data_IF_317378475527
#
_entry.id   IF_317378475527
#
_cell.length_a   1.000
_cell.length_b   1.000
_cell.length_c   1.000
_cell.angle_alpha   90.00
_cell.angle_beta   90.00
_cell.angle_gamma   90.00
#
_symmetry.space_group_name_H-M   'P 1'
#
loop_
_entity.id
_entity.type
_entity.pdbx_description
1 polymer ?
#
# COMPACT_ATOMS: atom_id res chain seq x y z
N UNK A 1 -21.17 16.04 -0.74
CA UNK A 1 -21.68 16.98 -1.94
C UNK A 1 -21.45 16.02 -3.19
N UNK A 2 -22.26 15.49 -3.77
CA UNK A 2 -22.18 14.44 -5.31
C UNK A 2 -21.62 14.70 -5.78
N UNK A 3 -20.42 14.56 -6.83
CA UNK A 3 -19.33 14.90 -7.40
C UNK A 3 -20.86 14.83 -8.75
N UNK A 4 -20.15 16.60 -9.72
CA UNK A 4 -20.96 16.46 -10.54
C UNK A 4 -21.12 15.29 -11.76
N UNK A 5 -21.69 14.68 -12.32
CA UNK A 5 -21.75 13.27 -13.66
C UNK A 5 -20.92 13.87 -14.55
N UNK A 6 -21.09 14.71 -14.51
CA UNK A 6 -20.14 15.41 -16.01
C UNK A 6 -18.93 15.53 -15.90
N UNK A 7 -18.16 15.56 -14.65
CA UNK A 7 -16.78 15.38 -14.40
C UNK A 7 -16.33 14.21 -13.83
N UNK A 8 -17.12 13.19 -13.51
CA UNK A 8 -16.88 12.25 -13.29
C UNK A 8 -16.50 11.63 -14.33
N UNK A 9 -17.25 11.28 -15.49
CA UNK A 9 -17.32 11.02 -16.83
C UNK A 9 -15.83 11.30 -17.60
N UNK A 10 -15.48 13.01 -17.75
CA UNK A 10 -14.52 12.58 -18.08
C UNK A 10 -13.12 12.47 -17.24
N UNK A 11 -13.10 12.73 -16.22
CA UNK A 11 -11.97 11.74 -15.10
C UNK A 11 -12.01 10.74 -15.73
N UNK A 12 -13.07 9.71 -15.43
CA UNK A 12 -12.99 7.92 -16.10
C UNK A 12 -12.44 8.09 -17.50
N UNK A 13 -12.67 8.71 -18.54
CA UNK A 13 -12.14 8.90 -19.64
C UNK A 13 -11.11 9.04 -19.93
N UNK A 14 -10.28 10.09 -19.71
CA UNK A 14 -9.50 10.36 -19.15
C UNK A 14 -8.32 9.46 -18.43
N UNK A 15 -8.71 8.72 -17.53
CA UNK A 15 -8.00 7.71 -16.87
C UNK A 15 -7.71 6.31 -18.18
N UNK A 16 -9.03 6.07 -18.79
CA UNK A 16 -9.50 5.01 -19.88
C UNK A 16 -8.23 5.09 -20.95
N UNK A 17 -8.08 6.59 -21.20
CA UNK A 17 -7.21 7.05 -22.38
C UNK A 17 -5.74 6.87 -22.09
N UNK A 18 -5.46 6.95 -20.45
CA UNK A 18 -3.93 6.75 -20.11
C UNK A 18 -3.51 5.19 -20.02
N UNK A 19 -4.59 4.49 -19.51
CA UNK A 19 -4.38 2.69 -19.53
C UNK A 19 -4.43 2.62 -20.86
N UNK A 20 -5.33 2.69 -22.18
CA UNK A 20 -4.65 2.55 -23.35
C UNK A 20 -3.22 2.91 -23.95
N UNK A 21 -3.04 3.94 -23.36
CA UNK A 21 -1.77 3.99 -23.77
C UNK A 21 -0.33 4.00 -23.35
N UNK A 22 -0.88 3.00 -22.68
CA UNK A 22 0.26 1.99 -21.95
C UNK A 22 0.26 0.91 -22.97
N UNK A 23 -0.26 0.41 -23.38
CA UNK A 23 -0.43 -0.77 -25.26
C UNK A 23 -0.18 -2.00 -24.27
N UNK A 24 -0.86 -2.12 -23.02
CA UNK A 24 -1.18 -3.07 -21.89
C UNK A 24 -2.30 -4.03 -22.63
N UNK A 25 -1.73 -5.21 -22.58
CA UNK A 25 -3.70 -6.32 -22.54
C UNK A 25 -3.32 -7.22 -22.46
N UNK A 26 -3.76 -8.34 -23.06
CA UNK A 26 -3.26 -9.87 -23.04
C UNK A 26 -2.10 -10.43 -23.88
N UNK A 27 -1.61 -11.45 -23.04
CA UNK A 27 -0.61 -12.20 -23.69
C UNK A 27 -0.35 -13.74 -23.36
N UNK A 28 -0.24 -14.36 -24.51
CA UNK A 28 -0.87 -16.01 -24.85
C UNK A 28 0.69 -16.79 -24.22
N UNK A 29 0.13 -18.10 -23.74
CA UNK A 29 1.11 -18.89 -23.50
C UNK A 29 0.96 -20.29 -23.68
N UNK A 30 1.92 -20.95 -23.83
CA UNK A 30 1.61 -22.52 -24.57
C UNK A 30 1.43 -23.40 -22.94
N UNK A 31 0.19 -23.87 -22.76
CA UNK A 31 -0.34 -24.66 -21.16
C UNK A 31 0.67 -25.73 -21.35
N UNK A 32 1.18 -26.45 -22.06
CA UNK A 32 1.68 -27.59 -22.30
C UNK A 32 2.56 -27.51 -22.07
N UNK A 33 3.26 -25.89 -21.47
CA UNK A 33 4.85 -26.05 -21.13
C UNK A 33 5.11 -26.13 -19.54
N UNK A 34 5.92 -26.46 -19.44
CA UNK A 34 6.87 -26.63 -17.44
C UNK A 34 6.39 -24.78 -17.20
N UNK A 35 6.12 -25.08 -15.72
CA UNK A 35 5.74 -23.65 -14.58
C UNK A 35 7.33 -22.93 -15.23
N UNK A 36 8.53 -23.26 -14.94
CA UNK A 36 9.33 -22.46 -15.16
C UNK A 36 9.19 -21.91 -16.27
N UNK A 37 8.76 -22.13 -17.44
CA UNK A 37 8.93 -21.58 -19.01
C UNK A 37 7.33 -20.65 -19.33
N UNK A 38 6.50 -21.34 -18.35
CA UNK A 38 5.86 -20.04 -17.88
C UNK A 38 5.76 -19.03 -17.10
N UNK A 39 6.98 -19.14 -16.27
CA UNK A 39 7.45 -18.12 -15.50
C UNK A 39 8.03 -17.20 -16.45
N UNK A 40 8.86 -17.50 -17.53
CA UNK A 40 9.80 -17.00 -18.00
C UNK A 40 9.06 -16.18 -19.16
N UNK A 41 7.87 -16.74 -19.77
CA UNK A 41 6.93 -16.45 -20.79
C UNK A 41 6.63 -14.65 -19.78
N UNK A 42 6.10 -15.09 -18.64
CA UNK A 42 5.37 -13.67 -18.00
C UNK A 42 6.42 -13.12 -17.62
N UNK A 43 7.72 -13.19 -17.43
CA UNK A 43 8.51 -11.96 -17.28
C UNK A 43 9.38 -11.21 -18.06
N UNK A 44 9.19 -11.94 -19.84
CA UNK A 44 9.41 -11.29 -20.97
C UNK A 44 8.49 -10.63 -21.46
N UNK A 45 7.17 -10.96 -21.59
CA UNK A 45 6.10 -9.90 -21.41
C UNK A 45 5.34 -8.91 -20.36
N UNK A 46 6.23 -9.08 -19.00
CA UNK A 46 5.65 -8.37 -18.19
C UNK A 46 5.64 -7.15 -18.18
N UNK A 47 6.10 -6.18 -19.56
CA UNK A 47 5.55 -4.63 -19.85
C UNK A 47 4.65 -4.87 -20.96
N UNK A 48 4.01 -6.20 -21.19
CA UNK A 48 3.15 -6.01 -22.12
C UNK A 48 1.59 -6.35 -21.25
N UNK A 49 1.52 -7.04 -20.34
CA UNK A 49 0.68 -7.81 -19.45
C UNK A 49 0.18 -6.59 -18.58
N UNK A 50 -1.72 -6.55 -18.99
CA UNK A 50 -2.48 -5.62 -18.34
C UNK A 50 -3.62 -6.23 -17.48
N UNK A 51 -4.32 -5.89 -17.23
CA UNK A 51 -5.93 -6.36 -16.59
C UNK A 51 -6.90 -6.29 -17.48
N UNK A 52 -7.69 -7.66 -17.53
CA UNK A 52 -8.81 -7.99 -18.62
C UNK A 52 -10.06 -6.88 -18.25
N UNK A 53 -9.78 -6.02 -17.78
CA UNK A 53 -10.98 -4.57 -17.90
C UNK A 53 -9.91 -3.30 -17.91
N UNK A 54 -9.86 -2.56 -18.66
CA UNK A 54 -9.21 -1.50 -18.61
C UNK A 54 -10.22 -0.19 -17.14
N UNK A 55 -11.11 -0.32 -16.91
CA UNK A 55 -11.76 0.00 -15.51
C UNK A 55 -11.09 -0.27 -14.47
N UNK A 56 -11.07 -1.62 -14.38
CA UNK A 56 -9.89 -2.58 -13.13
C UNK A 56 -8.75 -1.55 -13.40
N UNK A 57 -7.86 -1.77 -14.40
CA UNK A 57 -6.72 -1.17 -14.51
C UNK A 57 -6.57 0.44 -14.15
N UNK A 58 -7.76 1.05 -14.06
CA UNK A 58 -7.59 2.48 -13.73
C UNK A 58 -7.71 2.49 -12.19
N UNK A 59 -8.97 2.32 -11.92
CA UNK A 59 -9.42 2.00 -10.09
C UNK A 59 -8.63 1.62 -9.63
N UNK A 60 -7.62 0.08 -9.87
CA UNK A 60 -6.77 -0.63 -9.03
C UNK A 60 -5.64 0.22 -8.70
N UNK A 61 -5.47 0.96 -10.00
CA UNK A 61 -3.70 2.07 -9.84
C UNK A 61 -4.23 2.98 -9.11
N UNK A 62 -5.41 3.66 -8.91
CA UNK A 62 -5.38 4.67 -8.39
C UNK A 62 -5.71 4.53 -6.65
N UNK A 63 -6.37 3.22 -6.73
CA UNK A 63 -6.72 2.53 -5.13
C UNK A 63 -5.09 1.99 -4.28
N UNK A 64 -4.36 1.76 -5.16
CA UNK A 64 -3.52 0.81 -4.72
C UNK A 64 -2.11 1.62 -4.75
N UNK A 65 -1.82 3.08 -5.52
CA UNK A 65 -0.84 3.91 -5.77
C UNK A 65 -0.23 4.02 -4.25
N UNK A 66 -0.60 4.48 -3.53
CA UNK A 66 0.39 4.46 -1.84
C UNK A 66 0.79 3.08 -1.35
N UNK A 67 0.59 1.82 -2.20
CA UNK A 67 0.92 0.59 -1.75
C UNK A 67 2.87 0.51 -1.71
N UNK A 68 2.95 1.65 -2.73
CA UNK A 68 4.34 1.47 -3.40
C UNK A 68 4.86 2.49 -3.06
N UNK A 69 6.09 1.90 -2.80
CA UNK A 69 7.28 2.88 -2.20
C UNK A 69 7.20 4.10 -2.86
N UNK A 70 7.70 4.91 -2.16
CA UNK A 70 7.67 6.72 -2.56
C UNK A 70 8.37 6.78 -3.74
N UNK A 71 9.91 6.02 -4.00
CA UNK A 71 10.12 6.51 -5.27
C UNK A 71 9.65 5.53 -6.84
N UNK A 72 8.85 4.67 -6.62
CA UNK A 72 8.57 4.03 -7.84
C UNK A 72 6.85 5.19 -8.01
N UNK A 73 6.60 6.02 -7.14
CA UNK A 73 5.24 6.69 -7.18
C UNK A 73 5.44 7.78 -8.34
N UNK A 74 6.95 7.88 -8.96
CA UNK A 74 7.31 9.10 -10.03
C UNK A 74 8.50 8.17 -10.57
N UNK A 75 8.46 9.13 -12.07
CA UNK A 75 7.74 10.32 -12.60
C UNK A 75 6.45 10.01 -13.24
N UNK A 76 6.31 10.51 -13.75
CA UNK A 76 4.51 10.63 -14.73
C UNK A 76 3.25 10.61 -13.82
N UNK A 77 2.26 9.78 -14.24
CA UNK A 77 0.74 10.19 -13.89
C UNK A 77 0.74 8.47 -12.55
N UNK A 78 0.24 8.74 -11.97
CA UNK A 78 0.09 7.36 -10.91
C UNK A 78 -0.46 5.71 -11.81
N UNK A 79 -1.24 6.39 -12.52
CA UNK A 79 -1.36 4.96 -13.48
C UNK A 79 -0.55 4.02 -14.14
N UNK A 80 0.51 5.23 -14.51
CA UNK A 80 1.40 4.17 -15.86
C UNK A 80 2.65 3.67 -13.97
N UNK A 81 2.95 4.51 -12.91
CA UNK A 81 3.62 4.35 -12.14
C UNK A 81 3.11 2.82 -11.40
N UNK A 82 2.15 2.81 -11.26
CA UNK A 82 1.33 1.67 -10.94
C UNK A 82 1.59 0.65 -11.63
N UNK A 83 1.49 0.63 -13.05
CA UNK A 83 1.59 -0.45 -14.15
C UNK A 83 3.22 -0.67 -14.29
N UNK A 84 4.13 0.16 -14.12
CA UNK A 84 5.60 -0.04 -13.72
C UNK A 84 6.22 -0.65 -13.21
N UNK A 85 5.50 -0.70 -11.59
CA UNK A 85 6.13 -1.55 -10.40
C UNK A 85 5.41 -2.49 -10.39
N UNK A 86 4.14 -3.35 -11.07
CA UNK A 86 3.41 -4.12 -11.10
C UNK A 86 4.71 -5.00 -12.25
N UNK A 87 4.95 -4.60 -13.80
CA UNK A 87 5.96 -5.53 -14.07
C UNK A 87 7.34 -5.89 -13.35
N UNK A 88 7.81 -4.69 -12.76
CA UNK A 88 9.01 -4.94 -12.12
C UNK A 88 8.80 -5.53 -11.32
N UNK A 89 7.83 -5.93 -10.62
CA UNK A 89 7.25 -7.23 -9.47
C UNK A 89 7.23 -8.13 -10.52
N UNK A 90 6.81 -8.32 -11.59
CA UNK A 90 6.80 -9.71 -12.70
C UNK A 90 8.43 -10.16 -12.80
N UNK A 91 8.88 -8.90 -13.45
CA UNK A 91 10.35 -9.04 -13.71
C UNK A 91 11.23 -9.88 -12.59
N UNK A 92 11.50 -9.00 -11.69
CA UNK A 92 12.82 -9.07 -10.61
C UNK A 92 11.91 -10.20 -9.24
N UNK A 93 10.89 -9.82 -9.04
CA UNK A 93 9.99 -11.02 -8.04
C UNK A 93 10.62 -12.40 -8.14
N UNK A 94 10.27 -12.71 -6.36
CA UNK A 94 10.34 -14.64 -6.59
C UNK A 94 9.02 -14.76 -7.01
N UNK A 95 8.87 -16.68 -7.54
CA UNK A 95 7.16 -17.18 -7.69
C UNK A 95 7.44 -17.67 -6.26
N UNK A 96 6.21 -16.87 -5.60
CA UNK A 96 5.85 -17.98 -4.23
C UNK A 96 4.81 -18.85 -3.85
N UNK A 97 4.20 -18.97 -5.33
CA UNK A 97 2.65 -19.85 -5.40
C UNK A 97 2.51 -20.01 -6.39
N UNK A 98 2.24 -21.00 -7.26
CA UNK A 98 1.45 -21.45 -8.32
C UNK A 98 0.25 -22.20 -7.80
N UNK A 99 -0.73 -22.25 -8.20
CA UNK A 99 -2.17 -23.01 -8.22
C UNK A 99 -2.68 -22.75 -9.52
N UNK A 100 -3.60 -24.07 -9.77
CA UNK A 100 -3.95 -24.59 -10.80
C UNK A 100 -5.48 -25.03 -9.95
N UNK A 101 -6.84 -24.19 -10.71
CA UNK A 101 -7.68 -24.83 -10.24
C UNK A 101 -8.57 -25.58 -11.00
N UNK A 102 -9.54 -26.50 -10.60
CA UNK A 102 -10.01 -27.40 -12.00
C UNK A 102 -10.61 -27.27 -12.83
N UNK A 103 -11.09 -25.84 -13.10
CA UNK A 103 -11.47 -25.85 -14.29
C UNK A 103 -10.12 -25.10 -14.98
N UNK A 104 -8.99 -25.52 -15.15
CA UNK A 104 -8.11 -25.33 -15.92
C UNK A 104 -7.08 -24.15 -15.76
N UNK A 105 -7.56 -22.64 -14.52
CA UNK A 105 -7.32 -22.05 -14.53
C UNK A 105 -6.31 -21.86 -13.85
N UNK A 106 -4.45 -21.00 -13.92
CA UNK A 106 -3.66 -21.44 -13.50
C UNK A 106 -3.57 -19.69 -12.59
N UNK A 107 -3.45 -19.59 -11.50
CA UNK A 107 -2.67 -18.62 -10.71
C UNK A 107 -0.89 -18.73 -10.42
N UNK A 108 -0.53 -17.80 -10.58
CA UNK A 108 1.29 -17.14 -10.27
C UNK A 108 0.82 -16.33 -9.56
N UNK A 109 1.41 -16.54 -8.50
CA UNK A 109 2.21 -15.06 -7.46
C UNK A 109 3.50 -15.19 -7.39
N UNK A 110 4.23 -13.63 -7.53
CA UNK A 110 5.12 -13.15 -7.40
C UNK A 110 5.28 -12.33 -6.13
N UNK A 111 6.49 -12.35 -5.44
CA UNK A 111 6.80 -11.50 -4.49
C UNK A 111 8.01 -10.51 -4.65
N UNK A 112 7.84 -9.24 -4.40
CA UNK A 112 9.56 -8.03 -4.89
C UNK A 112 9.45 -7.16 -3.41
N UNK A 113 10.42 -7.67 -2.76
CA UNK A 113 10.96 -6.88 -1.50
C UNK A 113 11.42 -5.41 -2.43
N UNK A 114 10.69 -4.25 -2.22
CA UNK A 114 10.69 -3.24 -2.98
C UNK A 114 11.27 -2.16 -1.51
N UNK A 115 12.62 -1.39 -1.61
CA UNK A 115 13.63 -0.49 -0.77
C UNK A 115 12.17 0.53 -0.48
N UNK A 116 12.35 1.46 0.64
CA UNK A 116 11.37 2.24 0.75
C UNK A 116 12.52 3.51 0.98
N UNK A 117 12.71 3.61 2.34
CA UNK A 117 13.92 4.76 3.02
C UNK A 117 14.22 4.50 4.33
N UNK A 118 15.54 4.61 4.49
CA UNK A 118 16.28 4.47 5.70
C UNK A 118 16.34 2.81 6.22
N UNK A 119 17.06 1.93 5.50
CA UNK A 119 16.57 0.29 5.85
C UNK A 119 14.85 -0.36 5.67
N UNK A 120 13.90 0.40 5.38
CA UNK A 120 12.60 -0.12 5.34
C UNK A 120 12.35 -0.55 3.98
N UNK A 121 11.92 -1.50 4.10
CA UNK A 121 11.45 -2.45 2.52
C UNK A 121 10.04 -2.41 3.07
N UNK A 122 8.85 -2.78 1.00
CA UNK A 122 7.62 -3.11 1.33
C UNK A 122 7.76 -4.37 0.72
N UNK A 123 6.93 -5.40 0.69
CA UNK A 123 6.63 -6.29 0.10
C UNK A 123 5.29 -6.24 -0.69
N UNK A 124 5.78 -6.32 -2.21
CA UNK A 124 4.87 -6.19 -2.69
C UNK A 124 4.63 -7.72 -3.67
N UNK A 125 3.04 -7.59 -3.73
CA UNK A 125 2.71 -8.94 -4.86
C UNK A 125 2.19 -8.60 -5.82
N UNK A 126 2.37 -9.19 -7.25
CA UNK A 126 1.84 -9.73 -8.66
C UNK A 126 1.09 -10.68 -8.56
N UNK A 127 -0.13 -10.88 -9.06
CA UNK A 127 -0.94 -12.38 -9.14
C UNK A 127 -1.08 -11.94 -10.44
N UNK A 128 -0.74 -13.38 -11.73
CA UNK A 128 -1.10 -13.55 -12.83
C UNK A 128 -1.65 -15.13 -12.85
N UNK A 129 -2.98 -14.66 -13.57
CA UNK A 129 -3.88 -15.37 -13.77
C UNK A 129 -3.87 -15.97 -15.56
N UNK A 130 -4.22 -17.34 -15.51
CA UNK A 130 -3.59 -17.56 -17.02
C UNK A 130 -4.99 -18.52 -17.41
N UNK A 131 -6.05 -18.69 -18.22
CA UNK A 131 -7.40 -18.91 -18.31
C UNK A 131 -6.79 -20.46 -19.22
N UNK A 132 -7.91 -21.23 -19.10
CA UNK A 132 -7.62 -22.88 -19.48
C UNK A 132 -7.35 -22.51 -21.48
N UNK A 133 -7.38 -21.21 -22.30
CA UNK A 133 -7.00 -21.19 -23.60
C UNK A 133 -5.97 -20.80 -23.76
N UNK A 134 -4.82 -20.46 -22.82
CA UNK A 134 -3.46 -20.01 -22.23
C UNK A 134 -3.41 -18.16 -22.53
N UNK A 135 -5.07 -17.73 -22.43
CA UNK A 135 -4.69 -16.17 -22.00
C UNK A 135 -3.97 -15.73 -20.62
N UNK A 136 -3.49 -14.97 -20.78
CA UNK A 136 -3.07 -14.09 -19.72
C UNK A 136 -2.91 -13.19 -19.37
N UNK A 137 -3.31 -12.83 -18.02
CA UNK A 137 -3.62 -11.61 -17.67
C UNK A 137 -3.02 -11.35 -16.14
N UNK A 138 -2.80 -9.79 -15.95
CA UNK A 138 -2.46 -9.30 -14.57
C UNK A 138 -3.88 -9.17 -13.91
N UNK A 139 -3.51 -10.19 -12.56
CA UNK A 139 -4.58 -10.67 -11.64
C UNK A 139 -4.60 -9.25 -10.56
N UNK A 140 -4.00 -9.38 -10.08
CA UNK A 140 -4.21 -8.17 -9.40
C UNK A 140 -2.29 -7.34 -8.87
N UNK A 141 -2.03 -5.91 -8.19
CA UNK A 141 -0.49 -6.22 -8.10
C UNK A 141 -1.39 -5.14 -6.66
N UNK A 142 -0.18 -5.37 -5.34
CA UNK A 142 -0.18 -4.24 -4.41
C UNK A 142 0.77 -4.69 -2.85
N UNK A 143 -0.10 -4.34 -2.14
CA UNK A 143 0.30 -5.24 -1.07
C UNK A 143 0.06 -7.04 -0.76
N UNK A 144 1.04 -7.52 -0.36
CA UNK A 144 0.59 -8.67 -0.31
C UNK A 144 -0.57 -9.15 0.54
N UNK A 145 -1.23 -10.14 0.17
CA UNK A 145 -2.77 -11.14 0.53
C UNK A 145 -2.30 -11.92 1.29
N UNK A 146 -0.96 -12.50 1.15
CA UNK A 146 -0.49 -13.97 2.04
C UNK A 146 -0.25 -13.52 3.04
N UNK A 147 0.39 -14.40 3.28
CA UNK A 147 1.34 -14.57 4.79
C UNK A 147 2.33 -14.44 5.23
N UNK A 148 2.73 -13.26 4.52
CA UNK A 148 4.51 -12.34 4.67
C UNK A 148 4.53 -10.98 5.27
N UNK A 149 5.39 -10.34 6.07
CA UNK A 149 5.61 -8.78 6.14
C UNK A 149 5.35 -8.14 5.08
N UNK A 150 4.46 -7.20 5.35
CA UNK A 150 3.85 -5.88 4.23
C UNK A 150 5.16 -5.02 4.35
N UNK A 151 5.23 -4.76 5.79
CA UNK A 151 6.57 -3.69 5.70
C UNK A 151 7.67 -4.42 6.89
N UNK A 152 8.84 -4.42 6.25
CA UNK A 152 10.15 -4.63 7.09
C UNK A 152 10.76 -3.44 8.10
N UNK A 153 11.25 -3.42 9.15
CA UNK A 153 12.31 -2.03 9.24
C UNK A 153 13.60 -2.64 9.91
N UNK A 154 14.48 -2.74 9.49
CA UNK A 154 15.52 -3.32 9.81
C UNK A 154 16.98 -2.22 10.16
N UNK A 155 16.14 -1.09 9.25
CA UNK A 155 17.70 -0.05 9.66
C UNK A 155 17.14 1.11 10.49
N UNK A 156 17.75 2.14 10.81
CA UNK A 156 16.98 3.14 12.29
C UNK A 156 17.63 4.66 12.20
N UNK A 157 17.51 5.17 10.76
CA UNK A 157 17.88 6.62 10.69
C UNK A 157 16.44 7.37 10.46
N UNK A 158 15.34 6.44 10.84
CA UNK A 158 13.44 6.76 10.59
C UNK A 158 13.21 8.05 10.61
N UNK A 159 13.71 8.54 12.17
CA UNK A 159 13.33 10.12 12.37
C UNK A 159 14.05 10.94 11.81
N UNK A 160 15.44 11.11 11.31
CA UNK A 160 15.94 11.70 10.34
C UNK A 160 15.57 12.06 8.77
N UNK A 161 15.34 10.71 8.30
CA UNK A 161 14.59 10.65 7.45
C UNK A 161 12.79 11.48 7.36
N UNK A 162 12.06 10.98 7.65
CA UNK A 162 10.91 11.46 8.84
C UNK A 162 11.18 13.06 8.69
N UNK A 163 11.93 13.74 9.25
CA UNK A 163 12.30 15.25 9.05
C UNK A 163 12.45 15.95 7.74
N UNK A 164 13.40 15.03 6.98
CA UNK A 164 13.72 15.54 5.80
C UNK A 164 12.68 15.07 5.00
N UNK A 165 11.92 14.40 5.19
CA UNK A 165 10.91 14.13 4.26
C UNK A 165 9.64 15.16 4.33
N UNK A 166 9.25 15.50 5.62
CA UNK A 166 8.82 16.72 6.03
C UNK A 166 8.92 18.16 5.46
N UNK A 167 10.27 18.11 5.50
CA UNK A 167 10.29 19.63 4.97
C UNK A 167 10.44 19.41 3.25
N UNK A 168 9.89 18.41 3.14
CA UNK A 168 10.18 18.39 0.83
C UNK A 168 8.69 18.31 0.75
N UNK A 169 8.04 19.58 0.23
CA UNK A 169 6.75 18.81 -0.23
C UNK A 169 6.41 17.90 -1.54
N UNK A 170 7.74 17.76 -1.98
CA UNK A 170 7.16 17.30 -2.98
C UNK A 170 8.00 15.44 -2.65
N UNK A 171 7.92 15.00 -1.27
CA UNK A 171 7.76 13.96 -0.82
C UNK A 171 6.41 13.80 -0.50
N UNK A 172 5.78 12.49 -0.72
CA UNK A 172 4.59 11.97 -0.35
C UNK A 172 4.59 11.92 1.39
N UNK A 173 3.62 12.69 1.97
CA UNK A 173 3.21 12.69 3.44
C UNK A 173 3.05 11.60 4.44
N UNK A 174 2.62 10.49 3.53
CA UNK A 174 2.80 9.52 4.29
C UNK A 174 3.95 8.44 4.41
N UNK A 175 4.86 8.80 3.50
CA UNK A 175 6.32 8.47 3.69
C UNK A 175 7.06 9.19 4.97
N UNK A 176 6.67 9.86 5.17
CA UNK A 176 7.02 10.45 6.68
C UNK A 176 6.52 9.96 7.62
N UNK A 177 4.84 10.11 7.87
CA UNK A 177 4.30 9.64 8.36
C UNK A 177 4.61 7.83 9.06
N UNK A 178 5.10 7.04 8.06
CA UNK A 178 5.40 5.76 7.94
C UNK A 178 6.99 5.68 8.81
N UNK A 179 7.78 6.84 8.58
CA UNK A 179 8.93 7.00 9.51
C UNK A 179 9.15 7.36 10.73
N UNK A 180 7.75 8.28 11.19
CA UNK A 180 7.84 8.27 12.11
C UNK A 180 6.94 7.11 13.32
N UNK A 181 6.22 6.65 12.41
CA UNK A 181 5.65 5.29 13.08
C UNK A 181 7.09 4.13 13.37
N UNK A 182 7.71 4.18 12.00
CA UNK A 182 9.46 3.20 12.62
C UNK A 182 10.41 3.36 13.55
N UNK A 183 10.42 5.26 13.90
CA UNK A 183 11.12 5.89 14.74
C UNK A 183 10.75 5.65 16.45
N UNK A 184 9.31 5.22 16.47
CA UNK A 184 9.14 4.68 18.04
C UNK A 184 8.64 3.40 18.01
N UNK A 185 8.74 2.41 17.22
CA UNK A 185 8.71 0.88 17.28
C UNK A 185 9.47 0.68 18.15
N UNK A 186 9.27 -0.69 18.92
CA UNK A 186 10.19 -1.46 19.86
C UNK A 186 11.50 -1.96 19.01
N UNK A 187 11.66 -1.66 17.55
CA UNK A 187 12.73 -2.32 16.88
C UNK A 187 13.81 -1.11 16.72
N UNK A 188 12.97 -0.08 16.93
CA UNK A 188 13.88 1.76 16.62
C UNK A 188 15.12 1.51 17.55
N UNK A 189 16.17 1.72 16.98
CA UNK A 189 18.04 1.78 17.79
C UNK A 189 18.08 2.87 18.99
N UNK A 190 17.10 3.70 18.81
CA UNK A 190 16.88 4.84 19.83
C UNK A 190 15.51 5.96 19.92
N UNK A 191 14.49 6.06 20.47
CA UNK A 191 14.03 7.14 21.05
C UNK A 191 14.03 8.18 20.48
N UNK A 192 12.96 9.33 19.50
CA UNK A 192 13.42 10.65 19.38
C UNK A 192 13.80 11.36 20.92
N UNK A 193 14.34 12.32 20.97
CA UNK A 193 14.24 13.24 22.31
C UNK A 193 13.08 14.35 22.16
N UNK A 194 13.45 15.09 23.54
CA UNK A 194 12.14 16.03 22.99
C UNK A 194 12.45 16.97 22.42
N UNK A 195 13.54 17.88 22.24
CA UNK A 195 14.07 18.28 20.97
C UNK A 195 13.14 18.19 19.43
N UNK A 196 13.57 16.85 19.29
CA UNK A 196 13.21 16.36 17.94
C UNK A 196 12.17 16.31 17.89
N UNK A 197 11.24 15.77 18.80
CA UNK A 197 9.71 15.50 19.19
C UNK A 197 9.27 16.91 18.88
N UNK A 198 9.69 18.37 19.14
CA UNK A 198 9.10 19.49 18.94
C UNK A 198 9.48 19.89 17.66
N UNK A 199 10.60 19.44 17.11
CA UNK A 199 11.43 19.74 15.88
C UNK A 199 10.09 19.26 14.65
N UNK A 200 9.59 17.84 14.51
CA UNK A 200 8.63 17.45 14.31
C UNK A 200 7.33 17.84 13.90
N UNK A 201 6.86 18.08 15.59
CA UNK A 201 5.79 18.41 15.73
C UNK A 201 5.27 19.90 14.79
N UNK A 202 6.31 20.72 14.87
CA UNK A 202 6.20 22.14 13.93
C UNK A 202 5.70 21.77 12.83
N UNK A 203 6.99 20.95 11.85
CA UNK A 203 6.32 20.58 10.63
C UNK A 203 5.12 19.86 10.47
N UNK A 204 4.77 18.90 11.11
CA UNK A 204 3.70 18.14 11.07
C UNK A 204 2.14 19.41 11.07
N UNK A 205 2.52 20.39 12.16
CA UNK A 205 1.32 21.08 11.94
C UNK A 205 1.65 22.58 10.72
N UNK A 206 2.72 22.42 10.22
CA UNK A 206 2.79 23.33 8.98
C UNK A 206 2.17 22.23 7.79
N UNK A 207 2.23 21.08 8.05
CA UNK A 207 1.84 20.10 6.58
C UNK A 207 0.21 19.45 7.34
N UNK A 208 -0.49 20.89 7.70
CA UNK A 208 -1.90 20.37 8.22
C UNK A 208 -2.86 19.78 7.63
N UNK A 209 -2.84 20.19 6.13
CA UNK A 209 -3.70 19.94 5.05
C UNK A 209 -3.40 18.24 4.64
N UNK A 210 -2.06 17.96 4.71
CA UNK A 210 -1.40 16.42 4.57
C UNK A 210 -1.97 16.03 5.21
N UNK A 211 -1.80 16.11 6.79
CA UNK A 211 -2.64 15.25 7.69
C UNK A 211 -3.86 14.73 7.56
N UNK A 212 -4.67 16.05 7.55
CA UNK A 212 -6.09 16.11 8.06
C UNK A 212 -6.28 14.83 6.25
N UNK A 213 -5.71 15.06 4.80
CA UNK A 213 -5.63 13.81 3.63
C UNK A 213 -5.10 12.57 4.53
N UNK A 214 -4.54 12.42 5.10
CA UNK A 214 -3.68 11.13 5.42
C UNK A 214 -4.94 10.39 6.48
N UNK A 215 -5.83 11.39 7.25
CA UNK A 215 -7.08 10.98 8.10
C UNK A 215 -7.85 10.69 7.42
N UNK A 216 -8.12 10.78 6.41
CA UNK A 216 -9.32 11.17 5.52
C UNK A 216 -8.88 9.23 4.73
N UNK A 217 -7.78 9.18 4.38
CA UNK A 217 -6.91 8.00 4.12
C UNK A 217 -7.03 6.64 4.99
N UNK A 218 -6.84 7.38 6.00
CA UNK A 218 -6.90 6.31 7.31
C UNK A 218 -8.91 5.52 6.96
N UNK A 219 -9.32 6.35 7.18
CA UNK A 219 -10.99 6.48 6.79
C UNK A 219 -11.57 5.54 6.20
N UNK A 220 -10.48 5.87 4.92
CA UNK A 220 -11.19 5.48 3.42
C UNK A 220 -10.65 3.25 3.70
N UNK A 221 -9.64 3.43 4.54
CA UNK A 221 -8.96 1.94 4.76
C UNK A 221 -9.98 1.37 5.89
N UNK A 222 -9.92 1.81 7.04
CA UNK A 222 -11.20 1.44 8.08
C UNK A 222 -12.35 0.75 7.30
N UNK A 223 -13.44 1.84 6.17
CA UNK A 223 -14.22 1.50 5.74
C UNK A 223 -14.58 0.12 5.01
N UNK A 224 -13.03 -0.16 4.31
CA UNK A 224 -13.21 -1.09 3.60
C UNK A 224 -11.93 -2.53 4.05
N UNK A 225 -11.83 -2.77 5.75
CA UNK A 225 -11.45 -3.08 7.07
C UNK A 225 -11.70 -4.95 7.02
N UNK A 226 -12.90 -5.19 6.43
CA UNK A 226 -13.05 -6.46 6.04
C UNK A 226 -12.69 -6.99 5.08
N UNK A 227 -11.74 -6.47 4.07
CA UNK A 227 -10.97 -7.27 3.03
C UNK A 227 -9.81 -6.86 2.61
N UNK A 228 -9.34 -7.28 1.91
CA UNK A 228 -7.25 -6.83 1.82
C UNK A 228 -7.38 -5.67 2.62
N UNK A 229 -7.69 -4.27 2.72
CA UNK A 229 -8.08 -3.42 3.34
C UNK A 229 -7.29 -3.47 4.83
N UNK A 230 -7.10 -4.55 5.22
CA UNK A 230 -7.04 -4.38 6.61
C UNK A 230 -6.04 -4.07 7.36
N UNK A 231 -4.74 -4.26 6.82
CA UNK A 231 -3.39 -4.11 6.94
C UNK A 231 -3.14 -2.43 6.58
N UNK A 232 -3.77 -1.83 5.88
CA UNK A 232 -3.34 -0.08 5.39
C UNK A 232 -4.43 0.31 6.69
N UNK A 233 -5.50 0.01 7.25
CA UNK A 233 -6.40 0.19 8.44
C UNK A 233 -5.49 0.64 9.57
N UNK A 234 -4.78 -0.52 9.80
CA UNK A 234 -4.25 -0.67 11.06
C UNK A 234 -3.03 0.18 10.70
N UNK A 235 -1.93 -0.53 9.42
CA UNK A 235 -0.78 0.92 9.87
C UNK A 235 -1.50 1.98 9.58
N UNK A 236 -2.60 2.85 9.35
CA UNK A 236 -2.44 4.41 9.16
C UNK A 236 -2.99 4.97 10.62
N UNK A 237 -3.91 4.27 10.57
CA UNK A 237 -3.74 4.17 12.66
C UNK A 237 -2.71 4.10 13.45
N UNK A 238 -2.06 3.32 13.17
CA UNK A 238 -0.80 3.49 14.15
C UNK A 238 0.31 4.61 13.54
N UNK A 239 0.40 4.50 12.86
CA UNK A 239 1.40 6.14 12.44
C UNK A 239 0.67 7.41 12.84
N UNK A 240 -0.86 7.64 12.88
CA UNK A 240 -1.76 8.45 13.46
C UNK A 240 -1.52 8.57 15.11
N UNK A 241 -1.55 7.16 15.68
CA UNK A 241 -1.22 7.30 16.82
C UNK A 241 -0.12 7.70 17.62
N UNK A 242 0.87 6.89 16.57
CA UNK A 242 2.69 7.33 16.72
C UNK A 242 2.74 8.75 17.12
N UNK A 243 2.41 9.96 15.87
CA UNK A 243 2.42 10.94 15.88
C UNK A 243 1.67 11.90 16.84
N UNK A 244 0.51 12.24 17.12
CA UNK A 244 -0.97 11.82 18.61
C UNK A 244 0.32 12.13 20.04
N UNK A 245 0.71 10.05 20.26
CA UNK A 245 1.22 10.66 21.35
C UNK A 245 2.78 10.50 21.56
N UNK A 246 3.53 10.63 20.27
CA UNK A 246 5.04 10.93 20.64
C UNK A 246 5.49 12.41 20.24
N UNK A 247 4.75 12.95 19.61
CA UNK A 247 4.86 14.26 18.51
C UNK A 247 3.73 15.54 19.03
N UNK A 248 2.78 15.06 18.70
CA UNK A 248 1.95 16.26 19.02
C UNK A 248 1.25 16.89 20.31
N UNK A 249 1.08 15.39 21.04
CA UNK A 249 0.50 15.39 22.43
C UNK A 249 -0.75 16.43 21.97
N UNK A 250 -1.47 17.17 22.99
CA UNK A 250 -2.45 17.76 23.21
C UNK A 250 -2.64 18.76 21.76
N UNK A 251 -1.88 19.18 21.61
CA UNK A 251 -1.76 20.08 20.08
C UNK A 251 -2.83 18.87 19.12
N UNK A 252 -2.77 17.55 18.75
CA UNK A 252 -3.40 16.98 18.28
C UNK A 252 -5.33 17.45 17.76
N UNK A 253 -5.37 17.86 18.90
CA UNK A 253 -6.74 18.47 19.56
C UNK A 253 -7.07 19.34 18.35
N UNK A 254 -6.17 20.34 18.16
CA UNK A 254 -6.24 21.33 17.57
C UNK A 254 -5.92 21.50 15.65
N UNK A 255 -5.45 20.13 15.84
CA UNK A 255 -4.91 19.99 14.23
C UNK A 255 -5.99 19.30 13.21
N UNK A 256 -6.32 18.12 13.99
CA UNK A 256 -7.35 17.38 13.45
C UNK A 256 -8.92 16.92 14.03
N UNK A 257 -9.55 16.54 13.35
CA UNK A 257 -10.80 16.52 13.71
C UNK A 257 -11.40 15.26 14.12
N UNK A 258 -11.10 15.03 15.73
CA UNK A 258 -11.27 13.94 17.06
C UNK A 258 -12.62 13.07 16.35
N UNK A 259 -13.37 13.78 15.83
CA UNK A 259 -14.61 12.96 15.56
C UNK A 259 -14.49 11.87 14.46
N UNK A 260 -13.71 12.02 13.38
CA UNK A 260 -13.06 11.49 12.41
C UNK A 260 -12.23 10.65 13.30
N UNK A 261 -11.39 10.77 14.10
CA UNK A 261 -10.20 9.49 14.72
C UNK A 261 -11.51 8.38 15.41
N UNK A 262 -12.58 9.02 16.19
CA UNK A 262 -13.53 8.02 16.89
C UNK A 262 -14.26 7.55 15.70
N UNK A 263 -14.87 8.01 14.44
CA UNK A 263 -15.28 7.54 13.38
C UNK A 263 -14.40 6.13 12.90
N UNK A 264 -13.02 6.20 12.18
CA UNK A 264 -12.09 5.14 12.70
C UNK A 264 -12.14 4.24 13.46
N UNK A 265 -11.61 4.30 14.57
CA UNK A 265 -11.40 3.45 15.99
C UNK A 265 -12.91 2.86 15.64
N UNK A 266 -14.43 3.56 15.68
CA UNK A 266 -15.43 2.57 15.54
C UNK A 266 -15.70 1.40 14.65
N UNK A 267 -15.37 2.19 12.96
CA UNK A 267 -15.00 1.33 12.43
C UNK A 267 -14.43 0.05 12.30
N UNK A 268 -12.58 -0.13 12.71
CA UNK A 268 -12.07 -0.94 13.23
C UNK A 268 -12.49 -1.57 14.06
N UNK A 269 -13.25 -1.45 15.11
CA UNK A 269 -14.25 -2.65 16.31
C UNK A 269 -14.93 -2.79 15.15
N UNK A 270 -15.93 -3.08 14.32
CA UNK A 270 -16.54 -3.52 13.48
C UNK A 270 -16.25 -3.80 12.53
N UNK A 271 -15.62 -3.86 11.87
CA UNK A 271 -15.25 -4.25 10.80
C UNK A 271 -13.92 -5.22 10.59
N UNK A 272 -12.81 -5.12 11.60
CA UNK A 272 -11.39 -5.89 11.66
C UNK A 272 -11.96 -7.36 12.20
N UNK A 273 -13.07 -7.88 13.19
CA UNK A 273 -13.12 -9.44 13.66
C UNK A 273 -13.94 -9.72 12.20
N UNK A 274 -13.60 -9.63 11.30
CA UNK A 274 -13.98 -10.26 9.71
C UNK A 274 -12.68 -10.30 9.17
N UNK A 275 -11.82 -9.52 9.43
CA UNK A 275 -10.47 -9.66 8.44
C UNK A 275 -9.92 -10.70 8.04
N UNK A 276 -9.40 -11.30 7.08
CA UNK A 276 -8.24 -12.31 6.69
C UNK A 276 -7.06 -12.27 7.43
N UNK A 277 -6.59 -11.41 8.53
CA UNK A 277 -5.80 -11.38 8.90
C UNK A 277 -4.39 -11.87 9.50
N UNK A 278 -3.22 -11.95 9.47
CA UNK A 278 -2.59 -13.11 9.47
C UNK A 278 -1.20 -12.52 10.62
N UNK A 279 -0.48 -12.59 11.45
CA UNK A 279 0.57 -12.30 12.63
C UNK A 279 1.47 -12.51 11.50
N UNK A 280 1.84 -12.51 10.48
CA UNK A 280 3.22 -12.65 9.28
C UNK A 280 2.75 -10.97 8.77
N UNK A 281 1.84 -10.92 8.71
CA UNK A 281 2.24 -9.34 8.07
C UNK A 281 2.12 -8.24 9.16
N UNK A 282 2.09 -8.73 10.36
CA UNK A 282 2.50 -7.35 11.25
C UNK A 282 3.65 -6.93 11.80
N UNK A 283 3.82 -6.15 11.79
CA UNK A 283 5.20 -5.07 11.59
C UNK A 283 5.96 -5.52 12.81
N UNK A 284 7.23 -5.73 13.06
CA UNK A 284 7.55 -5.97 14.51
C UNK A 284 8.32 -5.27 15.08
N UNK A 285 7.48 -5.00 16.25
CA UNK A 285 7.73 -3.98 17.72
C UNK A 285 6.47 -2.65 17.43
N UNK A 286 5.66 -3.55 16.67
CA UNK A 286 3.95 -1.85 17.06
C UNK A 286 3.93 -2.28 18.62
N UNK A 287 3.46 -1.10 19.03
CA UNK A 287 3.14 -1.27 20.56
C UNK A 287 1.78 -1.88 20.58
N UNK A 288 1.72 -2.88 21.76
CA UNK A 288 0.84 -3.76 22.50
C UNK A 288 -0.48 -2.63 22.39
N UNK A 289 -0.27 -1.72 22.60
CA UNK A 289 -1.64 -0.33 22.45
C UNK A 289 -2.43 -0.49 21.64
N UNK A 290 -1.96 -0.18 20.68
CA UNK A 290 -2.98 -0.55 19.16
C UNK A 290 -2.95 -1.59 18.69
N UNK A 291 -4.53 -1.76 19.75
CA UNK A 291 -5.25 -2.79 20.16
C UNK A 291 -5.78 -3.45 18.98
N UNK A 292 -6.12 -2.36 18.03
CA UNK A 292 -6.36 -3.06 16.46
C UNK A 292 -6.29 -4.11 15.51
N UNK A 293 -4.57 -3.84 15.62
CA UNK A 293 -3.70 -5.37 15.09
C UNK A 293 -4.48 -6.95 15.83
N UNK A 294 -4.61 -6.51 17.13
CA UNK A 294 -4.68 -7.48 18.06
C UNK A 294 -6.63 -8.28 17.62
N UNK A 295 -7.17 -7.04 17.49
CA UNK A 295 -8.71 -7.28 17.05
C UNK A 295 -8.54 -7.69 15.43
N UNK A 296 -7.74 -7.69 14.49
CA UNK A 296 -7.65 -8.24 13.33
C UNK A 296 -7.35 -9.73 13.38
N UNK A 297 -6.46 -9.65 14.40
CA UNK A 297 -5.84 -11.57 13.96
C UNK A 297 -6.80 -12.32 15.31
N UNK A 298 -7.84 -11.54 15.53
CA UNK A 298 -8.60 -12.48 16.72
C UNK A 298 -9.73 -13.51 16.04
N UNK A 299 -9.07 -13.92 14.42
CA UNK A 299 -10.23 -14.54 13.72
C UNK A 299 -9.87 -16.48 13.06
#
# INVERSE_FOLDING_TARGET
MAADPGTVRRRLAADLAEVSALGRGEVHVDLAAEVSALVAEVRAQADRLGFDSPIRAATLAKKHLNELPAAERTPGSGIAAYHRAASRTLREGRVTAHHTSPTGEQLLTFHRAAEEAAGTTVTLEAQVRTEPDGTVWLDSFGWPTTPVPVYTFTGGAYFDQAVTDLADDTVPFDRAMLMLLASVLDTAPSPPDNEQRIAAAQQIARRRQDLNGYLAQARNYAYAAFGREWFGACLYRSALEAVFENFLGSVAFSLVDMAEVDEVDRLLRELLPEAPATTAAVPAGIPEHHWWWQTALRN
#
